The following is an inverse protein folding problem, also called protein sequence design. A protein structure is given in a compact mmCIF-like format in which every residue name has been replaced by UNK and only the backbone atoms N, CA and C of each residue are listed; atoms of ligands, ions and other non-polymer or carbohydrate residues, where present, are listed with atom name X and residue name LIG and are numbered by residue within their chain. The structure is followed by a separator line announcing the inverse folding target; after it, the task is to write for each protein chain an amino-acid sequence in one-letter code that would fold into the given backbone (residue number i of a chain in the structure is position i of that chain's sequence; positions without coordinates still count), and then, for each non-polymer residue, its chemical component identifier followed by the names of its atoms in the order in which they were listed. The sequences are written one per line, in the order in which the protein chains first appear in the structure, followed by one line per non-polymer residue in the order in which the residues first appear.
data_IF_370556857858
#
_entry.id   IF_370556857858
#
_cell.length_a   1.000
_cell.length_b   1.000
_cell.length_c   1.000
_cell.angle_alpha   90.00
_cell.angle_beta   90.00
_cell.angle_gamma   90.00
#
_symmetry.space_group_name_H-M   'P 1'
#
loop_
_entity.id
_entity.type
_entity.pdbx_description
1 polymer ?
#
# COMPACT_ATOMS: atom_id res chain seq x y z
N UNK A 1 29.84 -4.66 1.18
CA UNK A 1 28.34 -4.85 1.45
C UNK A 1 28.42 -6.22 1.16
N UNK A 2 28.30 -7.42 1.75
CA UNK A 2 27.47 -8.64 1.72
C UNK A 2 26.54 -8.64 1.15
N UNK A 3 25.57 -9.29 0.03
CA UNK A 3 24.41 -9.41 -0.39
C UNK A 3 23.05 -9.79 0.72
N UNK A 4 23.44 -10.98 1.69
CA UNK A 4 22.57 -11.54 2.09
C UNK A 4 22.80 -12.49 3.52
N UNK A 5 22.33 -12.10 4.82
CA UNK A 5 22.59 -12.76 5.75
C UNK A 5 21.53 -13.40 6.43
N UNK A 6 21.50 -14.89 6.57
CA UNK A 6 20.11 -15.45 7.19
C UNK A 6 20.67 -15.86 8.62
N UNK A 7 20.43 -14.94 9.45
CA UNK A 7 20.23 -15.07 10.93
C UNK A 7 19.53 -16.84 11.37
N UNK A 8 20.46 -17.13 12.13
CA UNK A 8 20.08 -18.60 12.22
C UNK A 8 18.73 -19.19 13.27
N UNK A 9 17.87 -20.29 12.91
CA UNK A 9 16.68 -19.76 13.92
C UNK A 9 17.49 -19.53 15.81
N UNK A 10 16.92 -18.91 16.71
CA UNK A 10 17.29 -19.10 17.71
C UNK A 10 15.80 -19.28 18.80
N UNK A 11 16.05 -19.31 20.10
CA UNK A 11 15.11 -19.04 20.62
C UNK A 11 14.20 -17.35 21.29
N UNK A 12 14.88 -16.71 20.38
CA UNK A 12 14.71 -15.05 20.63
C UNK A 12 15.40 -14.26 19.19
N UNK A 13 14.27 -13.50 18.90
CA UNK A 13 14.34 -12.82 18.05
C UNK A 13 15.58 -11.54 18.07
N UNK A 14 16.41 -11.45 17.29
CA UNK A 14 17.36 -10.21 17.62
C UNK A 14 17.00 -8.84 17.61
N UNK A 15 17.51 -8.14 18.98
CA UNK A 15 17.28 -6.81 19.34
C UNK A 15 17.72 -5.86 18.09
N UNK A 16 17.10 -4.89 17.90
CA UNK A 16 17.54 -3.66 16.71
C UNK A 16 18.86 -3.06 16.59
N UNK A 17 19.63 -3.60 17.54
CA UNK A 17 21.11 -2.87 17.76
C UNK A 17 22.19 -4.10 17.27
N UNK A 18 21.61 -5.23 17.36
CA UNK A 18 22.10 -6.33 16.60
C UNK A 18 21.64 -6.67 15.08
N UNK A 19 20.87 -5.99 14.88
CA UNK A 19 20.66 -6.08 13.55
C UNK A 19 21.03 -5.09 12.78
N UNK A 20 21.15 -3.98 13.18
CA UNK A 20 22.05 -2.64 12.60
C UNK A 20 23.38 -3.03 12.39
N UNK A 21 24.21 -4.03 13.26
CA UNK A 21 25.23 -4.22 12.88
C UNK A 21 25.17 -5.76 11.78
N UNK A 22 24.48 -5.86 11.50
CA UNK A 22 24.13 -7.22 10.96
C UNK A 22 24.20 -6.46 8.99
N UNK A 23 23.19 -5.49 9.29
CA UNK A 23 22.52 -4.32 8.22
C UNK A 23 23.65 -3.29 7.56
N UNK A 24 24.91 -3.36 8.80
CA UNK A 24 26.33 -2.33 8.23
C UNK A 24 26.94 -3.56 7.04
N UNK A 25 26.89 -4.75 7.29
CA UNK A 25 27.25 -5.20 6.46
C UNK A 25 27.25 -6.62 5.44
N UNK A 26 25.64 -6.29 5.64
CA UNK A 26 24.75 -6.72 4.83
C UNK A 26 24.13 -6.44 4.43
N UNK A 27 23.24 -6.17 2.89
CA UNK A 27 22.48 -5.33 2.07
C UNK A 27 20.95 -6.15 2.71
N UNK A 28 21.05 -7.52 2.79
CA UNK A 28 20.25 -8.04 3.25
C UNK A 28 19.53 -9.05 4.46
N UNK A 29 18.83 -8.97 5.13
CA UNK A 29 19.14 -9.76 6.72
C UNK A 29 17.92 -10.26 6.36
N UNK A 30 17.76 -11.63 6.58
CA UNK A 30 16.58 -12.71 6.96
C UNK A 30 16.70 -13.24 8.57
N UNK A 31 15.18 -12.83 8.85
CA UNK A 31 15.24 -13.72 10.57
C UNK A 31 13.76 -14.93 10.30
N UNK A 32 14.41 -16.13 11.20
CA UNK A 32 12.83 -16.93 10.95
C UNK A 32 12.83 -17.05 12.54
N UNK A 33 11.73 -17.42 12.66
CA UNK A 33 11.23 -17.27 14.02
C UNK A 33 9.85 -18.37 13.75
N UNK A 34 9.55 -19.09 15.17
CA UNK A 34 8.32 -19.91 15.29
C UNK A 34 7.13 -19.04 16.18
N UNK A 35 7.61 -18.41 17.12
CA UNK A 35 6.94 -17.30 17.97
C UNK A 35 7.25 -16.05 17.67
N UNK A 36 6.32 -14.80 17.02
CA UNK A 36 6.95 -13.52 16.81
C UNK A 36 6.39 -12.55 18.17
N UNK A 37 6.88 -12.24 18.77
CA UNK A 37 6.15 -11.14 20.29
C UNK A 37 5.97 -10.45 19.62
N UNK A 38 4.71 -9.86 20.71
CA UNK A 38 3.80 -8.62 20.57
C UNK A 38 4.46 -7.29 20.35
N UNK A 39 4.75 -6.46 19.11
CA UNK A 39 4.91 -5.31 19.09
C UNK A 39 6.77 -5.51 18.30
N UNK A 40 7.04 -6.14 18.28
CA UNK A 40 8.68 -6.61 17.91
C UNK A 40 8.23 -6.03 15.83
N UNK A 41 7.41 -5.70 15.10
CA UNK A 41 7.57 -5.14 13.97
C UNK A 41 7.61 -3.62 14.00
N UNK A 42 6.43 -3.09 14.86
CA UNK A 42 6.76 -1.93 15.52
C UNK A 42 7.75 -1.47 16.12
N UNK A 43 8.47 -2.06 16.65
CA UNK A 43 9.97 -1.73 17.30
C UNK A 43 10.75 -1.91 16.09
N UNK A 44 11.10 -2.51 14.82
CA UNK A 44 11.91 -2.46 14.09
C UNK A 44 11.29 -1.13 13.01
N UNK A 45 10.25 -1.02 12.49
CA UNK A 45 9.92 0.41 12.15
C UNK A 45 10.24 1.66 12.59
N UNK A 46 10.63 1.63 13.89
CA UNK A 46 10.79 2.72 14.90
C UNK A 46 12.47 2.70 15.01
N UNK A 47 13.19 1.11 14.75
CA UNK A 47 14.73 1.61 15.80
C UNK A 47 15.27 1.71 14.12
N UNK A 48 14.95 1.36 13.08
CA UNK A 48 15.58 0.60 11.64
C UNK A 48 15.64 1.95 10.46
N UNK A 49 15.73 3.22 11.21
CA UNK A 49 16.01 4.30 10.22
C UNK A 49 16.01 3.83 8.50
N UNK A 50 17.21 3.14 7.73
CA UNK A 50 17.03 3.25 7.12
C UNK A 50 16.96 1.61 6.21
N UNK A 51 16.26 1.32 7.03
CA UNK A 51 15.36 -0.18 6.04
C UNK A 51 14.09 -0.44 6.11
N UNK A 52 13.20 -1.13 6.02
CA UNK A 52 12.11 -1.43 5.88
C UNK A 52 12.07 -3.54 6.12
N UNK A 53 11.05 -3.88 6.04
CA UNK A 53 11.05 -5.42 6.16
C UNK A 53 9.96 -5.69 5.36
N UNK A 54 9.71 -7.10 4.83
CA UNK A 54 8.76 -8.08 4.79
C UNK A 54 8.82 -8.71 5.88
N UNK A 55 7.35 -9.21 5.95
CA UNK A 55 7.03 -10.25 6.71
C UNK A 55 5.93 -11.16 6.02
N UNK A 56 6.24 -12.68 6.26
CA UNK A 56 5.58 -13.82 5.73
C UNK A 56 4.84 -14.14 6.65
N UNK A 57 4.07 -14.00 7.52
CA UNK A 57 3.15 -14.91 8.75
C UNK A 57 3.66 -16.28 8.73
N UNK A 58 3.05 -16.68 7.64
CA UNK A 58 2.77 -18.58 7.65
C UNK A 58 3.91 -19.19 7.14
N UNK A 59 5.08 -18.26 6.78
CA UNK A 59 6.41 -18.76 6.82
C UNK A 59 7.77 -19.05 7.69
N UNK A 60 6.90 -17.91 9.17
CA UNK A 60 7.78 -17.49 10.18
C UNK A 60 9.13 -16.84 9.87
N UNK A 61 8.82 -15.86 8.68
CA UNK A 61 10.39 -15.34 8.03
C UNK A 61 9.91 -13.82 8.03
N UNK A 62 10.72 -13.02 8.32
CA UNK A 62 11.01 -11.70 8.37
C UNK A 62 12.32 -11.00 7.41
N UNK A 63 12.60 -10.58 6.52
CA UNK A 63 13.40 -10.03 5.41
C UNK A 63 13.33 -8.55 5.68
N UNK A 64 14.60 -8.29 5.85
CA UNK A 64 15.03 -6.79 6.28
C UNK A 64 15.76 -6.40 4.89
N UNK A 65 15.38 -4.95 4.60
CA UNK A 65 16.10 -4.64 3.12
C UNK A 65 16.61 -3.72 3.15
N UNK A 66 17.23 -2.84 2.17
CA UNK A 66 17.46 -0.94 2.80
C UNK A 66 16.41 -0.86 2.06
N UNK A 67 15.85 0.61 2.62
CA UNK A 67 14.60 1.72 2.12
C UNK A 67 15.06 3.34 2.58
N UNK A 68 13.62 3.96 2.02
CA UNK A 68 14.16 5.57 2.29
C UNK A 68 14.19 5.77 3.60
N UNK A 69 14.62 6.78 4.24
CA UNK A 69 14.64 6.96 5.49
C UNK A 69 13.93 7.44 6.35
N UNK A 70 13.69 6.87 7.53
CA UNK A 70 12.26 7.43 8.00
C UNK A 70 12.43 9.55 8.28
N UNK A 71 13.73 10.04 8.62
CA UNK A 71 13.44 10.93 8.82
C UNK A 71 13.30 11.79 6.76
N UNK A 72 13.82 11.10 6.11
CA UNK A 72 13.53 11.56 4.70
C UNK A 72 11.97 11.26 4.48
N UNK A 73 11.12 10.23 4.89
CA UNK A 73 9.72 9.97 4.82
C UNK A 73 9.06 11.70 5.76
N UNK A 74 9.35 11.43 6.88
CA UNK A 74 8.79 12.78 7.64
C UNK A 74 9.31 14.08 6.90
N UNK A 75 10.24 14.15 6.37
CA UNK A 75 10.50 15.85 5.64
C UNK A 75 9.63 15.46 4.60
N UNK A 76 8.79 14.85 4.06
CA UNK A 76 8.21 14.46 2.82
C UNK A 76 6.53 14.22 2.87
N UNK A 77 5.81 14.52 4.38
CA UNK A 77 4.89 13.79 4.88
C UNK A 77 3.72 14.46 4.66
N UNK A 78 3.45 16.32 4.20
CA UNK A 78 2.98 16.64 3.35
C UNK A 78 3.21 16.20 1.77
N UNK A 79 3.82 16.06 0.96
CA UNK A 79 3.38 15.92 0.13
C UNK A 79 2.71 14.53 -0.12
N UNK A 80 3.39 13.21 0.52
CA UNK A 80 2.85 11.68 0.63
C UNK A 80 0.89 11.93 1.17
N UNK A 81 0.67 12.54 1.93
CA UNK A 81 -0.47 12.90 2.41
C UNK A 81 -1.49 13.39 1.38
N UNK A 82 -0.87 14.86 0.98
CA UNK A 82 -1.35 15.28 -0.14
C UNK A 82 -1.93 13.91 -1.48
N UNK A 83 -0.75 13.54 -1.92
CA UNK A 83 -0.56 12.23 -2.70
C UNK A 83 -2.08 11.55 -2.25
N UNK A 84 -2.27 10.64 -1.15
CA UNK A 84 -2.56 9.71 -0.31
C UNK A 84 -4.06 10.44 -0.61
N UNK A 85 -4.34 11.90 -0.35
CA UNK A 85 -5.77 12.65 -0.56
C UNK A 85 -6.04 12.44 -1.85
N UNK A 86 -5.63 13.04 -2.71
CA UNK A 86 -5.64 12.87 -4.50
C UNK A 86 -6.04 11.70 -4.97
N UNK A 87 -5.40 10.60 -4.45
CA UNK A 87 -6.00 9.20 -4.59
C UNK A 87 -7.03 8.48 -3.91
N UNK A 88 -7.30 9.06 -3.18
CA UNK A 88 -8.66 8.59 -2.37
C UNK A 88 -9.96 9.05 -3.03
N UNK A 89 -9.56 11.27 -3.41
CA UNK A 89 -10.58 11.50 -4.28
C UNK A 89 -10.76 10.83 -5.95
N UNK A 90 -10.09 10.26 -6.17
CA UNK A 90 -10.14 10.12 -7.32
C UNK A 90 -10.74 8.41 -7.27
N UNK A 91 -10.28 7.58 -6.02
CA UNK A 91 -10.80 6.18 -6.25
C UNK A 91 -12.62 6.50 -6.09
N UNK A 92 -13.35 7.34 -5.45
CA UNK A 92 -14.11 7.84 -4.80
C UNK A 92 -14.49 7.97 -6.09
N UNK A 93 -14.24 8.74 -6.62
CA UNK A 93 -15.00 9.27 -7.92
C UNK A 93 -14.91 8.30 -9.66
N UNK A 94 -13.87 8.03 -9.40
CA UNK A 94 -14.18 6.77 -10.33
C UNK A 94 -15.01 5.26 -10.11
N UNK A 95 -14.95 5.35 -8.72
CA UNK A 95 -16.07 4.27 -8.58
C UNK A 95 -17.80 4.98 -8.77
N UNK A 96 -18.07 5.94 -8.36
CA UNK A 96 -19.08 6.53 -8.32
C UNK A 96 -19.57 6.89 -10.01
N UNK A 97 -18.53 6.90 -11.07
CA UNK A 97 -18.97 6.90 -12.23
C UNK A 97 -19.28 5.78 -12.93
N UNK A 98 -18.43 4.60 -12.35
CA UNK A 98 -18.74 3.46 -13.14
C UNK A 98 -19.94 2.51 -12.45
N UNK A 99 -20.66 2.93 -10.79
CA UNK A 99 -21.79 2.63 -10.94
C UNK A 99 -22.92 3.60 -11.28
N UNK A 100 -22.46 4.59 -11.88
CA UNK A 100 -23.56 5.70 -12.90
C UNK A 100 -23.63 4.88 -14.06
N UNK A 101 -22.29 4.36 -14.65
CA UNK A 101 -22.80 4.58 -16.09
C UNK A 101 -22.94 3.03 -15.99
N UNK A 102 -23.14 2.29 -15.25
CA UNK A 102 -23.78 1.07 -15.09
C UNK A 102 -25.32 0.72 -14.16
N UNK A 103 -25.88 2.35 -14.44
CA UNK A 103 -27.09 1.84 -13.46
C UNK A 103 -27.52 1.58 -12.23
N UNK A 104 -26.17 1.13 -11.71
CA UNK A 104 -26.66 1.04 -10.16
C UNK A 104 -27.57 1.78 -9.56
N UNK A 105 -28.64 1.31 -8.48
CA UNK A 105 -29.56 2.37 -7.99
C UNK A 105 -28.84 2.93 -6.58
N UNK A 106 -29.11 4.46 -6.61
CA UNK A 106 -28.34 5.12 -5.20
C UNK A 106 -28.37 4.43 -4.02
N UNK A 107 -29.10 3.78 -3.62
CA UNK A 107 -29.74 3.20 -2.54
C UNK A 107 -28.29 1.66 -2.04
N UNK A 108 -27.65 1.08 -3.63
CA UNK A 108 -27.41 0.42 -3.68
C UNK A 108 -25.94 0.50 -4.07
N UNK A 109 -25.64 1.52 -4.08
CA UNK A 109 -24.01 2.21 -4.66
C UNK A 109 -23.00 1.36 -3.39
N UNK A 110 -23.52 1.55 -2.38
CA UNK A 110 -22.30 1.19 -1.07
C UNK A 110 -22.33 0.08 -0.97
N UNK A 111 -22.69 -1.19 -1.62
CA UNK A 111 -23.11 -2.42 -1.12
C UNK A 111 -22.14 -3.09 -2.67
N UNK A 112 -20.81 -3.50 -2.15
CA UNK A 112 -19.67 -3.89 -3.05
C UNK A 112 -20.03 -5.31 -3.94
N UNK A 113 -21.16 -5.65 -3.43
CA UNK A 113 -21.75 -7.15 -4.25
C UNK A 113 -22.08 -6.68 -5.90
N UNK A 114 -22.88 -5.66 -5.68
CA UNK A 114 -23.48 -4.85 -6.38
C UNK A 114 -22.31 -4.93 -7.87
N UNK A 115 -20.63 -4.59 -7.52
CA UNK A 115 -19.59 -4.60 -8.62
C UNK A 115 -19.06 -6.18 -8.36
N UNK A 116 -19.35 -6.64 -7.65
CA UNK A 116 -19.17 -8.44 -8.04
C UNK A 116 -20.17 -9.09 -9.26
N UNK A 117 -21.19 -8.58 -8.88
CA UNK A 117 -21.95 -8.99 -9.89
C UNK A 117 -22.01 -8.95 -11.39
N UNK A 118 -21.57 -6.95 -11.26
CA UNK A 118 -20.88 -6.31 -12.20
C UNK A 118 -19.90 -7.18 -13.01
N UNK A 119 -18.28 -7.69 -12.00
CA UNK A 119 -17.48 -8.44 -12.42
C UNK A 119 -17.85 -9.71 -13.28
N UNK A 120 -19.20 -10.06 -12.78
CA UNK A 120 -19.68 -11.60 -13.34
C UNK A 120 -20.38 -11.40 -14.87
N UNK A 121 -20.59 -10.26 -15.41
CA UNK A 121 -21.20 -10.15 -16.35
C UNK A 121 -20.39 -9.15 -17.27
N UNK A 122 -20.19 -8.31 -16.87
CA UNK A 122 -18.50 -7.78 -17.41
C UNK A 122 -17.60 -7.66 -17.09
N UNK A 123 -16.79 -7.93 -16.26
CA UNK A 123 -15.22 -7.47 -15.83
C UNK A 123 -14.57 -6.22 -16.56
N UNK A 124 -15.09 -6.11 -17.69
CA UNK A 124 -14.41 -4.66 -18.35
C UNK A 124 -14.86 -3.76 -19.14
N UNK A 125 -14.74 -2.40 -19.30
CA UNK A 125 -15.30 -1.81 -20.12
C UNK A 125 -15.15 -0.33 -20.03
N UNK A 126 -15.70 0.24 -20.53
CA UNK A 126 -15.54 1.65 -20.36
C UNK A 126 -16.09 2.58 -19.44
N UNK A 127 -16.05 3.49 -18.52
CA UNK A 127 -16.65 4.03 -17.46
C UNK A 127 -17.26 5.48 -18.54
N UNK A 128 -16.55 6.18 -18.81
CA UNK A 128 -16.70 7.65 -19.67
C UNK A 128 -15.88 6.93 -21.32
N UNK A 129 -15.74 8.42 -21.86
CA UNK A 129 -14.84 8.39 -22.68
C UNK A 129 -12.58 8.54 -22.78
N UNK A 130 -12.77 8.95 -21.46
CA UNK A 130 -11.48 8.94 -20.86
C UNK A 130 -10.65 8.07 -20.32
N UNK A 131 -11.88 7.12 -19.25
CA UNK A 131 -11.67 5.98 -18.68
C UNK A 131 -12.20 4.79 -18.96
N UNK A 132 -11.32 3.61 -18.46
CA UNK A 132 -11.54 2.03 -18.77
C UNK A 132 -11.43 1.90 -17.10
N UNK A 133 -12.14 0.79 -17.05
CA UNK A 133 -12.14 -0.18 -16.31
C UNK A 133 -11.84 -1.56 -16.12
N UNK A 134 -11.29 -2.33 -15.14
CA UNK A 134 -11.35 -4.19 -14.96
C UNK A 134 -11.09 -4.12 -13.96
N UNK A 135 -12.89 -4.98 -13.28
CA UNK A 135 -12.74 -5.44 -12.01
C UNK A 135 -12.05 -6.94 -11.74
N UNK A 136 -11.19 -7.06 -11.30
CA UNK A 136 -10.21 -8.56 -10.88
C UNK A 136 -10.05 -9.10 -9.11
N UNK A 137 -10.19 -10.01 -8.90
CA UNK A 137 -9.83 -10.30 -7.08
C UNK A 137 -11.58 -9.66 -6.63
N UNK A 138 -10.69 -8.73 -5.89
CA UNK A 138 -11.83 -7.90 -5.00
C UNK A 138 -11.52 -6.20 -5.30
N UNK A 139 -10.85 -6.01 -6.46
CA UNK A 139 -10.74 -4.80 -6.82
C UNK A 139 -10.96 -4.68 -8.30
N UNK A 140 -10.65 -3.11 -8.29
CA UNK A 140 -11.46 -2.50 -9.71
C UNK A 140 -9.81 -2.07 -10.15
N UNK A 141 -9.82 -1.77 -11.59
CA UNK A 141 -8.22 -1.19 -11.92
C UNK A 141 -8.97 0.16 -12.80
N UNK A 142 -8.49 1.57 -12.95
CA UNK A 142 -9.33 2.34 -13.95
C UNK A 142 -7.87 2.26 -14.32
N UNK A 143 -8.04 3.08 -15.68
CA UNK A 143 -7.33 3.49 -16.44
C UNK A 143 -7.08 4.66 -17.46
N UNK A 144 -6.33 5.58 -17.43
CA UNK A 144 -7.16 6.69 -18.49
C UNK A 144 -6.54 6.40 -19.63
N UNK A 145 -7.43 6.26 -20.61
CA UNK A 145 -6.93 6.32 -22.39
C UNK A 145 -6.14 7.14 -22.43
N UNK A 146 -6.18 8.70 -22.35
CA UNK A 146 -5.03 9.40 -22.99
C UNK A 146 -3.97 10.00 -22.47
N UNK A 147 -3.94 9.74 -20.99
CA UNK A 147 -2.60 9.92 -20.03
C UNK A 147 -1.98 8.15 -19.40
N UNK A 148 -2.45 7.30 -20.05
CA UNK A 148 -2.49 5.69 -18.58
C UNK A 148 -2.25 5.95 -17.40
N UNK A 149 -2.86 7.19 -16.90
CA UNK A 149 -2.77 6.93 -15.68
C UNK A 149 -3.82 6.31 -14.77
N UNK A 150 -3.36 5.04 -13.87
CA UNK A 150 -4.21 4.28 -13.63
C UNK A 150 -4.32 4.04 -11.42
N UNK A 151 -5.26 4.24 -11.50
CA UNK A 151 -6.22 3.80 -10.34
C UNK A 151 -6.49 2.68 -9.74
N UNK A 152 -6.00 1.92 -9.25
CA UNK A 152 -6.85 0.65 -8.75
C UNK A 152 -7.28 0.67 -7.13
N UNK A 153 -8.43 0.01 -6.73
CA UNK A 153 -9.17 0.09 -5.67
C UNK A 153 -9.60 -1.16 -5.14
N UNK A 154 -9.56 -1.17 -3.86
CA UNK A 154 -10.35 -2.22 -3.59
C UNK A 154 -11.79 -2.17 -3.40
N UNK A 155 -12.76 -2.64 -3.97
CA UNK A 155 -14.14 -2.16 -3.90
C UNK A 155 -14.61 -3.18 -3.01
N UNK A 156 -14.06 -4.12 -2.08
CA UNK A 156 -14.76 -4.71 -0.97
C UNK A 156 -14.95 -3.86 -0.40
N UNK A 157 -14.27 -3.04 0.21
CA UNK A 157 -14.17 -1.91 0.82
C UNK A 157 -15.36 -0.81 0.79
N UNK A 158 -16.46 -0.72 -0.02
CA UNK A 158 -17.16 0.21 0.10
C UNK A 158 -18.41 -0.51 1.12
N UNK A 159 -19.02 1.29 0.89
CA UNK A 159 -18.46 3.02 0.39
C UNK A 159 -16.82 3.07 0.89
N UNK A 160 -15.96 2.47 1.65
CA UNK A 160 -14.33 3.09 1.86
C UNK A 160 -13.64 2.56 0.54
N UNK A 161 -13.67 3.71 -0.06
CA UNK A 161 -12.91 3.90 -1.86
C UNK A 161 -11.10 4.30 -1.24
N UNK A 162 -10.76 4.17 -2.13
CA UNK A 162 -8.94 4.64 -1.67
C UNK A 162 -8.19 4.07 -0.83
N UNK A 163 -8.36 2.64 -0.16
CA UNK A 163 -7.65 2.42 0.79
C UNK A 163 -5.74 2.72 -0.01
N UNK A 164 -5.15 2.79 1.30
CA UNK A 164 -3.69 2.88 0.95
C UNK A 164 -3.20 1.28 0.79
N UNK A 165 -3.35 0.63 -0.23
CA UNK A 165 -2.17 -0.28 -0.72
C UNK A 165 -1.26 0.27 -1.12
N UNK A 166 0.01 -0.85 -0.53
CA UNK A 166 1.60 0.07 -0.88
C UNK A 166 1.62 -0.03 -2.68
N UNK A 167 1.12 -1.31 -3.05
CA UNK A 167 1.61 -1.75 -4.61
C UNK A 167 0.78 -0.45 -5.39
N UNK A 168 -0.62 -0.16 -5.37
CA UNK A 168 -2.04 0.54 -6.11
C UNK A 168 -1.63 2.07 -5.59
N UNK A 169 -1.36 2.12 -4.85
CA UNK A 169 -0.77 3.43 -4.62
C UNK A 169 0.66 4.23 -5.62
N UNK A 170 1.60 3.21 -5.04
CA UNK A 170 2.80 3.12 -6.04
C UNK A 170 2.32 3.41 -7.30
N UNK A 171 1.18 2.71 -7.76
CA UNK A 171 1.05 2.53 -9.25
C UNK A 171 1.14 3.85 -9.54
N UNK A 172 -0.08 4.36 -8.82
CA UNK A 172 -0.76 5.61 -8.93
C UNK A 172 0.16 6.70 -8.74
N UNK A 173 1.11 6.80 -8.31
CA UNK A 173 2.24 7.74 -8.33
C UNK A 173 3.19 7.40 -9.47
N UNK A 174 3.22 6.19 -9.83
CA UNK A 174 4.05 6.26 -11.11
C UNK A 174 3.12 7.14 -12.67
N UNK A 175 2.67 6.52 -12.37
CA UNK A 175 1.29 6.73 -13.73
C UNK A 175 0.52 8.21 -13.49
N UNK A 176 1.23 9.13 -12.23
CA UNK A 176 0.43 10.39 -12.43
C UNK A 176 1.31 11.14 -12.28
N UNK A 177 1.74 12.63 -13.56
CA UNK A 177 2.57 13.22 -13.69
C UNK A 177 2.77 14.28 -12.35
N UNK A 178 2.10 14.34 -11.71
CA UNK A 178 1.16 15.79 -10.56
C UNK A 178 2.65 14.94 -9.69
N UNK A 179 2.63 13.50 -9.75
CA UNK A 179 4.06 12.84 -8.31
C UNK A 179 5.36 11.96 -8.82
N UNK A 180 5.65 12.96 -9.90
CA UNK A 180 6.45 12.77 -10.74
C UNK A 180 8.07 12.68 -9.43
N UNK A 181 8.15 13.87 -8.54
CA UNK A 181 8.78 14.27 -7.35
C UNK A 181 8.80 12.85 -6.78
N UNK A 182 7.44 12.79 -6.04
CA UNK A 182 7.70 11.22 -5.31
C UNK A 182 8.32 9.98 -5.75
N UNK A 183 7.56 9.75 -7.05
CA UNK A 183 8.08 8.75 -7.98
C UNK A 183 9.73 8.28 -7.90
N UNK A 184 9.81 9.10 -8.42
CA UNK A 184 11.90 9.86 -8.01
C UNK A 184 12.08 9.00 -6.96
N UNK A 185 11.74 9.98 -6.11
CA UNK A 185 12.65 9.29 -4.53
C UNK A 185 12.34 8.00 -4.06
N UNK A 186 10.86 7.40 -4.37
CA UNK A 186 10.76 6.32 -3.78
C UNK A 186 11.43 4.96 -4.28
N UNK A 187 11.99 5.68 -5.65
CA UNK A 187 12.74 4.40 -6.23
C UNK A 187 11.77 3.29 -7.46
N UNK A 188 10.52 3.32 -7.79
CA UNK A 188 9.76 2.59 -7.54
C UNK A 188 9.69 1.11 -6.93
N UNK A 189 9.90 1.18 -5.88
CA UNK A 189 9.90 0.14 -4.97
C UNK A 189 8.83 0.49 -4.16
N UNK A 190 7.84 -0.81 -3.98
CA UNK A 190 6.59 -0.85 -3.33
C UNK A 190 6.92 -0.82 -1.56
N UNK A 191 7.89 -1.44 -1.50
CA UNK A 191 8.59 -1.64 0.13
C UNK A 191 8.51 -0.45 0.63
N UNK A 192 9.33 0.38 -0.10
CA UNK A 192 9.79 2.17 -0.15
C UNK A 192 8.35 2.66 0.63
N UNK A 193 6.84 2.68 -0.39
CA UNK A 193 5.73 2.72 0.01
C UNK A 193 5.42 2.34 1.30
N UNK A 194 5.08 0.74 1.71
CA UNK A 194 4.90 0.33 2.54
C UNK A 194 5.65 0.96 3.98
N UNK A 195 6.86 1.29 4.20
CA UNK A 195 7.61 1.90 5.33
C UNK A 195 6.65 2.96 5.05
N UNK A 196 6.99 4.14 4.05
CA UNK A 196 6.23 5.34 4.51
C UNK A 196 4.84 5.42 4.85
N UNK A 197 4.01 4.23 4.88
CA UNK A 197 2.25 4.26 4.74
C UNK A 197 2.82 4.12 5.92
N UNK A 198 3.51 3.16 6.92
CA UNK A 198 3.26 2.26 8.27
C UNK A 198 3.97 3.32 9.53
N UNK A 199 4.77 4.23 8.71
CA UNK A 199 5.68 5.55 9.43
C UNK A 199 4.28 6.68 9.49
N UNK A 200 3.72 7.24 8.68
CA UNK A 200 2.34 8.13 8.37
C UNK A 200 1.44 7.95 9.54
N UNK A 201 1.33 6.06 9.37
CA UNK A 201 0.07 5.73 10.33
C UNK A 201 0.51 5.84 11.84
N UNK A 202 1.55 5.54 12.42
CA UNK A 202 2.60 5.69 13.59
C UNK A 202 2.65 7.39 13.85
N UNK A 203 2.33 8.56 13.09
CA UNK A 203 2.70 10.14 12.44
C UNK A 203 1.08 10.34 13.23
N UNK A 204 -0.41 9.34 12.93
CA UNK A 204 -1.34 9.78 12.96
C UNK A 204 -1.97 10.15 11.66
N UNK A 205 -1.07 10.58 10.49
CA UNK A 205 -1.11 10.85 9.80
C UNK A 205 -2.49 9.99 8.49
N UNK A 206 -2.19 9.11 8.76
CA UNK A 206 -2.98 8.04 8.48
C UNK A 206 -4.08 7.33 9.15
N UNK A 207 -5.24 7.55 8.83
CA UNK A 207 -6.41 6.61 10.01
C UNK A 207 -6.33 4.77 9.60
N UNK A 208 -6.22 3.98 10.61
CA UNK A 208 -7.02 2.91 9.92
C UNK A 208 -8.38 2.70 10.44
N UNK A 209 -9.09 2.28 9.46
CA UNK A 209 -10.78 1.84 9.30
C UNK A 209 -10.95 0.67 9.77
N UNK A 210 -11.60 -0.20 10.88
CA UNK A 210 -11.63 -1.25 11.28
C UNK A 210 -12.69 -2.09 10.71
N UNK A 211 -13.78 -0.86 10.12
CA UNK A 211 -14.46 -1.52 9.41
C UNK A 211 -14.52 -1.83 8.00
N UNK A 212 -12.90 -1.68 7.30
CA UNK A 212 -12.42 -2.13 6.21
C UNK A 212 -13.07 -3.46 6.46
N UNK A 213 -13.19 -4.20 4.89
CA UNK A 213 -13.22 -5.73 4.89
C UNK A 213 -12.05 -6.39 4.71
N UNK A 214 -10.73 -5.51 4.47
CA UNK A 214 -9.65 -6.26 3.97
C UNK A 214 -8.42 -5.46 4.84
N UNK A 215 -7.33 -6.50 5.39
CA UNK A 215 -6.30 -5.82 6.51
C UNK A 215 -5.45 -4.70 5.63
N UNK A 216 -5.44 -4.28 4.70
CA UNK A 216 -5.25 -3.56 4.03
C UNK A 216 -6.58 -1.91 4.08
N UNK A 217 -6.14 -1.26 5.28
CA UNK A 217 -7.32 -0.35 5.39
C UNK A 217 -6.52 1.07 5.95
N UNK A 218 -5.61 1.18 5.35
CA UNK A 218 -5.17 2.59 5.36
C UNK A 218 -6.03 3.96 4.50
N UNK A 219 -6.05 4.65 5.24
CA UNK A 219 -6.63 5.88 4.61
C UNK A 219 -6.22 7.21 4.76
N UNK A 220 -6.28 8.25 4.09
CA UNK A 220 -6.39 9.30 3.78
C UNK A 220 -7.71 10.08 4.64
N UNK A 221 -7.58 11.17 5.44
CA UNK A 221 -9.42 11.41 5.97
C UNK A 221 -8.89 13.28 5.32
#
# INVERSE_FOLDING_TARGET
MQERYSVPETASLPQPHELTRLLQQYREVSLKYTLLPAGYLEMLDQALENHTFLHWETAGLILLTPAVSTVSILARQEALYHCAQAFRQQAFQLTELLLEARAVPIGKRHDWRELMQLKMRQARGAVNEEWTYYLHGWECRFEHTGTGQVVEVIVANLPECGCLDAYFFLTYINTTAAFAELRQWLGNEDANVGKALRILRSQGVLQQLAAARDDRNLFAG
#
